data_IF_658522116557
#
_entry.id   IF_658522116557
#
_cell.length_a   1.000
_cell.length_b   1.000
_cell.length_c   1.000
_cell.angle_alpha   90.00
_cell.angle_beta   90.00
_cell.angle_gamma   90.00
#
_symmetry.space_group_name_H-M   'P 1'
#
loop_
_entity.id
_entity.type
_entity.pdbx_description
1 polymer ?
#
# COMPACT_ATOMS: atom_id res chain seq x y z
N UNK A 1 1.34 13.65 12.01
CA UNK A 1 2.53 12.93 12.02
C UNK A 1 1.61 11.75 11.03
N UNK A 2 2.01 11.32 9.99
CA UNK A 2 1.44 10.06 9.24
C UNK A 2 1.50 9.03 10.37
N UNK A 3 -0.10 8.80 10.75
CA UNK A 3 -0.45 7.59 11.22
C UNK A 3 -0.30 6.40 9.75
N UNK A 4 0.71 5.23 10.24
CA UNK A 4 0.72 4.35 8.85
C UNK A 4 0.14 2.81 9.86
N UNK A 5 -0.88 2.93 10.75
CA UNK A 5 -1.06 2.37 11.26
C UNK A 5 -2.07 1.35 10.56
N UNK A 6 -1.49 -0.14 10.01
CA UNK A 6 -2.41 -1.27 9.12
C UNK A 6 -3.69 -1.48 9.73
N UNK A 7 -4.67 -1.13 8.81
CA UNK A 7 -5.57 -1.29 8.74
C UNK A 7 -6.56 -2.72 8.63
N UNK A 8 -5.88 -3.34 8.12
CA UNK A 8 -5.04 -4.56 7.64
C UNK A 8 -4.33 -5.56 7.63
N UNK A 9 -3.92 -6.32 8.46
CA UNK A 9 -2.63 -7.75 7.64
C UNK A 9 -3.48 -8.01 6.79
N UNK A 10 -4.71 -8.88 6.59
CA UNK A 10 -5.29 -10.06 5.96
C UNK A 10 -4.32 -10.11 4.58
N UNK A 11 -4.21 -9.13 3.42
CA UNK A 11 -3.90 -8.96 3.01
C UNK A 11 -2.14 -9.09 2.64
N UNK A 12 -1.38 -8.89 3.63
CA UNK A 12 -0.15 -8.77 4.10
C UNK A 12 1.04 -10.49 3.36
N UNK A 13 0.36 -11.18 2.78
CA UNK A 13 0.80 -12.26 2.11
C UNK A 13 0.50 -12.26 0.49
N UNK A 14 -0.15 -11.76 0.41
CA UNK A 14 -0.57 -10.79 -1.09
C UNK A 14 0.45 -9.78 -1.22
N UNK A 15 1.20 -9.54 -0.41
CA UNK A 15 2.44 -8.70 -0.69
C UNK A 15 1.91 -7.01 -0.63
N UNK A 16 0.49 -6.56 -0.14
CA UNK A 16 -0.03 -5.31 0.33
C UNK A 16 -0.56 -5.32 1.28
N UNK A 17 0.08 -3.83 2.10
CA UNK A 17 -0.44 -3.67 3.23
C UNK A 17 -1.85 -1.98 3.14
N UNK A 18 -2.39 -2.66 3.66
CA UNK A 18 -3.82 -1.07 4.12
C UNK A 18 -3.87 -0.33 5.05
N UNK A 19 -3.11 0.90 5.22
CA UNK A 19 -2.92 1.73 6.27
C UNK A 19 -3.89 2.82 6.06
N UNK A 20 -4.14 3.81 6.86
CA UNK A 20 -5.07 5.25 6.76
C UNK A 20 -4.27 5.93 7.20
N UNK A 21 -3.87 6.90 6.19
CA UNK A 21 -2.92 8.93 6.95
C UNK A 21 -4.09 9.23 7.84
N UNK A 22 -4.48 9.22 9.05
CA UNK A 22 -5.69 10.58 9.67
C UNK A 22 -5.09 11.93 9.31
N UNK A 23 -6.18 12.25 8.98
CA UNK A 23 -5.93 14.15 9.14
C UNK A 23 -5.97 14.44 10.59
N UNK A 24 -5.98 15.59 11.48
CA UNK A 24 -6.56 16.34 12.58
C UNK A 24 -7.08 15.57 13.30
N UNK A 25 -7.94 14.41 12.69
CA UNK A 25 -8.62 13.46 13.91
C UNK A 25 -8.38 11.78 13.45
N UNK A 26 -8.07 11.48 14.91
CA UNK A 26 -7.58 9.86 14.85
C UNK A 26 -8.92 9.09 14.92
N UNK A 27 -9.81 9.59 15.37
CA UNK A 27 -10.89 8.51 15.96
C UNK A 27 -12.04 7.94 14.89
N UNK A 28 -11.41 7.70 13.29
CA UNK A 28 -11.97 7.37 12.39
C UNK A 28 -10.82 6.72 11.58
N UNK A 29 -11.07 5.54 11.37
CA UNK A 29 -9.71 4.83 10.59
C UNK A 29 -10.99 3.85 9.16
N UNK A 30 -11.05 3.94 8.11
CA UNK A 30 -11.26 3.07 7.16
C UNK A 30 -11.64 1.74 7.63
N UNK A 31 -12.76 1.18 7.42
CA UNK A 31 -13.97 -0.05 7.92
C UNK A 31 -13.48 -0.95 7.16
N UNK A 32 -13.49 -2.05 7.18
CA UNK A 32 -13.86 -3.16 6.25
C UNK A 32 -15.06 -3.62 6.79
N UNK A 33 -16.05 -3.43 5.63
CA UNK A 33 -17.22 -3.92 5.88
C UNK A 33 -18.35 -4.35 5.22
N UNK A 34 -19.08 -5.19 5.40
CA UNK A 34 -20.09 -6.17 5.00
C UNK A 34 -21.38 -5.36 3.82
N UNK A 35 -21.53 -4.04 3.85
CA UNK A 35 -22.64 -3.76 3.19
C UNK A 35 -22.73 -3.87 1.80
N UNK A 36 -23.94 -5.06 1.72
CA UNK A 36 -24.52 -5.11 0.05
C UNK A 36 -25.32 -3.68 -0.18
N UNK A 37 -25.12 -3.67 -1.36
CA UNK A 37 -25.49 -2.43 -2.27
C UNK A 37 -26.34 -1.71 -2.13
N UNK A 38 -26.82 -0.44 -2.92
CA UNK A 38 -27.88 0.11 -3.42
C UNK A 38 -27.76 1.64 -3.66
N UNK A 39 -28.22 1.95 -5.19
CA UNK A 39 -29.22 1.19 -6.15
C UNK A 39 -28.52 1.96 -7.41
N UNK A 40 -28.19 0.65 -8.45
CA UNK A 40 -28.81 0.04 -8.72
C UNK A 40 -28.25 -1.44 -9.62
N UNK A 41 -26.78 -1.99 -8.95
CA UNK A 41 -26.44 -3.17 -8.75
C UNK A 41 -26.25 -4.26 -10.21
N UNK A 42 -25.87 -5.40 -9.39
CA UNK A 42 -24.40 -5.56 -9.02
C UNK A 42 -23.26 -5.76 -9.64
N UNK A 43 -22.12 -6.25 -9.38
CA UNK A 43 -21.20 -7.22 -8.47
C UNK A 43 -20.47 -6.09 -7.47
N UNK A 44 -20.50 -6.14 -6.15
CA UNK A 44 -20.17 -7.88 -5.55
C UNK A 44 -21.01 -7.42 -3.80
N UNK A 45 -21.68 -9.12 -3.76
CA UNK A 45 -22.16 -9.22 -2.53
C UNK A 45 -21.12 -9.64 -1.65
N UNK A 46 -20.45 -8.56 -0.99
CA UNK A 46 -19.58 -8.78 -0.08
C UNK A 46 -18.67 -7.80 0.47
N UNK A 47 -17.38 -7.75 1.28
CA UNK A 47 -16.89 -7.19 1.83
C UNK A 47 -15.62 -6.02 1.42
N UNK A 48 -15.86 -4.58 0.94
CA UNK A 48 -15.40 -3.63 0.91
C UNK A 48 -14.59 -2.96 1.75
N UNK A 49 -13.39 -2.02 1.53
CA UNK A 49 -12.76 -0.91 2.15
C UNK A 49 -13.13 0.51 1.61
N UNK A 50 -13.85 0.83 2.80
CA UNK A 50 -14.52 2.54 2.45
C UNK A 50 -13.42 3.22 3.58
N UNK A 51 -13.57 4.60 3.13
CA UNK A 51 -13.41 5.67 3.71
C UNK A 51 -14.54 6.09 4.62
N UNK A 52 -15.62 5.54 5.12
CA UNK A 52 -16.95 6.32 5.65
C UNK A 52 -16.72 5.10 7.46
N UNK A 53 -16.81 5.73 8.66
CA UNK A 53 -16.85 5.44 9.62
C UNK A 53 -17.83 4.29 10.17
N UNK A 54 -18.77 4.00 9.59
CA UNK A 54 -19.67 2.73 9.98
C UNK A 54 -19.87 2.03 8.53
N UNK A 55 -18.96 2.20 7.64
CA UNK A 55 -20.10 1.56 6.54
C UNK A 55 -20.64 1.73 5.69
N UNK A 56 -21.72 2.53 5.66
CA UNK A 56 -22.86 3.16 5.32
C UNK A 56 -22.81 4.49 5.33
N UNK A 57 -22.09 5.09 4.44
CA UNK A 57 -21.97 6.63 3.81
C UNK A 57 -23.17 7.06 3.62
N UNK A 58 -24.25 6.68 3.96
CA UNK A 58 -25.59 7.18 4.03
C UNK A 58 -26.24 7.09 5.17
N UNK A 59 -26.07 5.99 6.63
CA UNK A 59 -26.42 6.22 7.93
C UNK A 59 -26.57 7.57 8.10
N UNK A 60 -28.00 7.87 8.54
CA UNK A 60 -28.07 9.29 9.67
C UNK A 60 -28.22 10.21 9.23
N UNK A 61 -27.75 10.62 7.50
CA UNK A 61 -27.97 12.51 6.55
C UNK A 61 -26.70 13.00 7.61
N UNK A 62 -25.48 12.26 8.39
CA UNK A 62 -24.61 13.24 9.00
C UNK A 62 -23.29 13.12 7.77
N UNK A 63 -23.23 13.63 6.84
CA UNK A 63 -22.45 13.81 5.86
C UNK A 63 -20.79 14.89 6.51
N UNK A 64 -20.00 14.25 7.21
CA UNK A 64 -18.87 14.53 7.89
C UNK A 64 -17.85 13.23 7.81
N UNK A 65 -16.84 13.68 6.73
CA UNK A 65 -16.03 12.88 6.51
C UNK A 65 -15.01 13.16 7.61
N UNK A 66 -13.58 12.73 7.44
CA UNK A 66 -12.74 13.21 8.17
C UNK A 66 -11.20 12.90 7.47
N UNK A 67 -10.36 13.40 7.26
CA UNK A 67 -9.63 13.67 6.16
C UNK A 67 -8.59 12.49 6.03
N UNK A 68 -9.38 11.22 5.52
CA UNK A 68 -8.23 9.79 5.01
C UNK A 68 -7.82 9.68 3.90
N UNK A 69 -6.54 9.86 4.09
CA UNK A 69 -6.16 8.86 2.92
C UNK A 69 -5.86 7.68 3.16
N UNK A 70 -6.78 6.85 1.88
CA UNK A 70 -6.50 5.48 1.86
C UNK A 70 -5.16 5.04 1.05
N UNK A 71 -4.28 4.29 1.98
CA UNK A 71 -2.54 4.06 1.24
C UNK A 71 -2.29 2.46 1.26
N UNK A 72 -2.04 2.15 -0.06
CA UNK A 72 -1.72 0.87 -0.25
C UNK A 72 -0.18 0.98 -0.44
N UNK A 73 0.40 -0.24 0.31
CA UNK A 73 1.95 -0.43 0.46
C UNK A 73 2.08 -1.62 -0.12
N UNK A 74 3.18 -1.72 -1.17
CA UNK A 74 3.44 -2.96 -1.80
C UNK A 74 4.53 -3.20 -1.26
N UNK A 75 4.74 -4.92 -1.29
CA UNK A 75 6.10 -5.66 -0.86
C UNK A 75 7.27 -5.18 -1.76
N UNK A 76 7.63 -4.40 -2.22
CA UNK A 76 8.43 -3.93 -3.38
C UNK A 76 7.97 -2.93 -4.53
N UNK A 77 7.36 -3.33 -6.10
CA UNK A 77 7.28 -2.43 -6.89
C UNK A 77 5.91 -3.05 -7.36
N UNK A 78 4.91 -2.59 -7.85
CA UNK A 78 3.77 -2.83 -7.96
C UNK A 78 3.07 -2.49 -9.90
N UNK A 79 2.56 -2.92 -10.59
CA UNK A 79 2.30 -3.21 -12.09
C UNK A 79 0.76 -3.02 -12.69
N UNK A 80 0.37 -2.61 -13.63
CA UNK A 80 -1.34 -3.08 -13.92
C UNK A 80 -1.97 -3.02 -12.99
N UNK A 81 -1.89 -2.13 -11.70
CA UNK A 81 -2.39 -1.85 -10.95
C UNK A 81 -4.02 -1.53 -11.39
N UNK A 82 -4.65 -2.05 -11.10
CA UNK A 82 -6.36 -1.81 -10.88
C UNK A 82 -7.02 -2.23 -9.83
N UNK A 83 -8.47 -1.38 -9.75
CA UNK A 83 -9.50 -1.55 -8.46
C UNK A 83 -10.58 -1.37 -9.07
N UNK A 84 -11.74 -1.91 -8.67
CA UNK A 84 -12.83 -1.11 -8.49
C UNK A 84 -13.38 0.03 -7.59
N UNK A 85 -13.86 1.15 -8.11
CA UNK A 85 -14.06 2.30 -7.38
C UNK A 85 -15.48 2.39 -7.16
N UNK A 86 -15.91 3.24 -6.34
CA UNK A 86 -17.30 3.90 -6.11
C UNK A 86 -17.01 5.19 -5.55
N UNK A 87 -17.60 6.31 -6.04
CA UNK A 87 -17.69 7.21 -5.82
C UNK A 87 -18.92 7.36 -4.73
N UNK A 88 -19.32 7.48 -4.09
CA UNK A 88 -20.60 7.20 -3.24
C UNK A 88 -21.69 8.50 -2.95
N UNK A 89 -21.10 9.79 -4.01
CA UNK A 89 -21.58 10.83 -4.00
C UNK A 89 -21.88 11.28 -5.85
N UNK A 90 -22.65 12.18 -6.39
CA UNK A 90 -22.67 12.60 -7.43
C UNK A 90 -21.93 14.02 -7.82
N UNK A 91 -20.74 13.94 -6.69
CA UNK A 91 -20.12 15.03 -6.86
C UNK A 91 -18.95 14.48 -6.30
N UNK A 92 -18.84 13.44 -6.15
CA UNK A 92 -17.81 12.79 -5.45
C UNK A 92 -16.48 12.67 -6.12
N UNK A 93 -14.95 12.94 -5.27
CA UNK A 93 -13.62 13.44 -6.70
C UNK A 93 -12.96 12.62 -5.75
N UNK A 94 -12.22 11.58 -6.27
CA UNK A 94 -10.95 10.52 -5.46
C UNK A 94 -9.92 11.00 -6.26
N UNK A 95 -8.97 11.26 -5.52
CA UNK A 95 -7.47 11.33 -6.37
C UNK A 95 -6.65 10.38 -6.01
N UNK A 96 -6.36 9.79 -6.79
CA UNK A 96 -4.92 8.60 -7.00
C UNK A 96 -3.49 9.27 -7.31
N UNK A 97 -2.54 9.05 -6.31
CA UNK A 97 -1.34 9.67 -6.27
C UNK A 97 -0.76 8.60 -6.11
N UNK A 98 0.32 7.75 -7.32
CA UNK A 98 1.20 6.40 -7.58
C UNK A 98 2.87 7.09 -6.93
N UNK A 99 3.22 6.10 -6.65
CA UNK A 99 4.90 6.72 -6.08
C UNK A 99 5.90 5.48 -6.20
N UNK A 100 6.96 5.86 -6.14
CA UNK A 100 8.09 4.68 -6.40
C UNK A 100 8.26 4.94 -5.19
N UNK A 101 9.64 4.06 -5.11
CA UNK A 101 9.99 3.01 -3.91
C UNK A 101 10.67 4.36 -3.64
N UNK A 102 11.25 5.26 -4.30
CA UNK A 102 12.12 6.44 -3.68
C UNK A 102 10.86 7.55 -3.42
N UNK A 103 9.80 7.53 -3.12
CA UNK A 103 8.91 8.21 -3.09
C UNK A 103 8.67 9.21 -4.03
N UNK A 104 9.20 9.13 -5.21
CA UNK A 104 8.77 9.98 -6.70
C UNK A 104 7.29 9.83 -7.03
N UNK A 105 7.04 10.97 -6.82
CA UNK A 105 5.46 10.79 -7.95
C UNK A 105 5.68 10.52 -9.10
N UNK A 106 4.96 9.14 -9.34
CA UNK A 106 4.98 8.68 -10.77
C UNK A 106 3.83 9.16 -11.41
N UNK A 107 2.66 9.09 -10.83
CA UNK A 107 1.02 9.80 -11.81
C UNK A 107 0.34 9.98 -10.60
N UNK A 108 -0.41 11.34 -11.37
CA UNK A 108 -1.50 11.59 -10.34
C UNK A 108 -2.98 11.63 -11.07
N UNK A 109 -4.12 11.05 -10.88
CA UNK A 109 -5.36 11.62 -11.66
C UNK A 109 -6.41 11.84 -10.93
N UNK A 110 -7.56 12.45 -11.00
CA UNK A 110 -8.78 12.40 -10.40
C UNK A 110 -9.88 11.85 -11.23
N UNK A 111 -10.56 10.94 -10.28
CA UNK A 111 -11.63 10.26 -11.05
C UNK A 111 -12.64 11.37 -10.56
N UNK A 112 -14.04 10.88 -11.32
CA UNK A 112 -15.74 12.01 -11.28
C UNK A 112 -16.38 11.34 -10.75
N UNK A 113 -17.60 11.92 -10.65
CA UNK A 113 -18.90 11.13 -9.69
C UNK A 113 -19.24 10.28 -10.97
N UNK A 114 -20.43 9.88 -10.90
CA UNK A 114 -21.97 9.47 -11.28
C UNK A 114 -21.56 7.73 -11.72
N UNK A 115 -20.48 6.99 -12.00
CA UNK A 115 -20.07 5.62 -12.22
C UNK A 115 -20.76 4.65 -11.46
N UNK A 116 -21.31 4.52 -10.18
CA UNK A 116 -21.13 3.56 -9.21
C UNK A 116 -19.78 2.67 -9.34
N UNK A 117 -20.04 1.41 -8.89
CA UNK A 117 -18.67 0.82 -8.80
C UNK A 117 -18.36 0.81 -10.13
N UNK A 118 -17.18 1.65 -10.19
CA UNK A 118 -16.03 1.12 -12.36
C UNK A 118 -14.52 0.83 -12.15
N UNK A 119 -13.96 0.59 -12.94
CA UNK A 119 -12.61 -0.06 -12.84
C UNK A 119 -11.93 1.07 -12.77
N UNK A 120 -11.17 1.00 -12.20
CA UNK A 120 -9.98 2.47 -12.20
C UNK A 120 -8.50 1.92 -12.33
N UNK A 121 -7.35 2.04 -13.24
CA UNK A 121 -6.22 1.71 -13.56
C UNK A 121 -5.44 2.91 -13.41
N UNK A 122 -4.31 2.44 -12.49
CA UNK A 122 -3.03 3.17 -12.68
C UNK A 122 -2.10 2.82 -13.73
N UNK A 123 -1.92 3.72 -14.96
CA UNK A 123 -1.24 3.30 -15.77
C UNK A 123 -0.08 3.69 -15.86
N UNK A 124 0.92 3.56 -14.93
CA UNK A 124 2.48 3.75 -14.32
C UNK A 124 2.71 2.17 -14.07
N UNK A 125 3.91 1.90 -14.63
CA UNK A 125 4.96 1.02 -13.44
C UNK A 125 5.23 1.42 -11.99
N UNK A 126 6.09 -0.12 -11.95
CA UNK A 126 6.99 0.21 -10.64
C UNK A 126 6.15 1.24 -9.23
N UNK A 127 4.99 1.30 -9.29
CA UNK A 127 4.67 1.85 -7.84
C UNK A 127 4.97 1.05 -7.00
N UNK A 128 5.25 1.93 -5.85
CA UNK A 128 5.68 1.13 -4.29
C UNK A 128 4.68 1.63 -3.58
N UNK A 129 4.01 2.78 -3.97
CA UNK A 129 2.65 3.58 -2.78
C UNK A 129 1.92 4.29 -3.30
N UNK A 130 0.75 3.43 -3.15
CA UNK A 130 -0.78 4.08 -4.02
C UNK A 130 -1.49 4.75 -3.03
N UNK A 131 -1.71 5.95 -2.88
CA UNK A 131 -2.82 7.17 -2.31
C UNK A 131 -3.65 7.14 -3.05
N UNK A 132 -5.08 6.85 -1.96
CA UNK A 132 -6.23 7.69 -2.39
C UNK A 132 -6.54 8.44 -1.56
N UNK A 133 -6.94 9.98 -2.24
CA UNK A 133 -7.29 11.09 -1.32
C UNK A 133 -8.57 11.12 -1.47
N UNK A 134 -9.24 11.40 -0.84
CA UNK A 134 -10.52 12.25 -0.71
C UNK A 134 -10.69 13.98 -1.31
N UNK A 135 -11.58 14.08 -1.86
CA UNK A 135 -11.17 15.49 -2.40
C UNK A 135 -12.50 16.35 -1.70
N UNK A 136 -12.19 17.32 -1.22
CA UNK A 136 -12.78 18.19 -0.50
C UNK A 136 -14.06 18.71 -2.21
N UNK A 137 -15.04 19.01 -2.01
CA UNK A 137 -15.76 19.88 -3.73
C UNK A 137 -16.83 20.67 -2.55
N UNK A 138 -16.51 21.64 -3.52
CA UNK A 138 -17.80 22.55 -2.93
C UNK A 138 -17.80 22.85 -1.11
N UNK A 139 -16.98 22.90 -0.64
CA UNK A 139 -17.07 22.78 0.72
C UNK A 139 -17.50 21.65 1.29
N UNK A 140 -18.05 20.67 0.43
CA UNK A 140 -18.92 19.11 0.42
C UNK A 140 -17.75 18.32 0.77
N UNK A 141 -18.29 17.11 1.35
CA UNK A 141 -17.20 16.07 1.41
C UNK A 141 -17.88 15.07 0.79
N UNK A 142 -16.41 14.34 0.23
CA UNK A 142 -17.13 13.24 -0.71
C UNK A 142 -16.42 12.17 -0.14
N UNK A 143 -16.99 10.79 -0.27
CA UNK A 143 -16.75 9.29 0.18
C UNK A 143 -16.58 8.29 -0.89
N UNK A 144 -15.58 7.08 -1.05
CA UNK A 144 -15.48 6.36 -1.85
C UNK A 144 -15.33 5.22 -1.01
N UNK A 145 -15.78 3.69 -1.86
CA UNK A 145 -15.44 2.51 -1.70
C UNK A 145 -14.69 1.88 -2.71
N UNK A 146 -13.24 0.99 -2.48
CA UNK A 146 -12.82 -0.10 -3.08
C UNK A 146 -12.89 -1.27 -2.82
N UNK A 147 -12.53 -1.90 -3.76
CA UNK A 147 -12.74 -3.28 -3.99
C UNK A 147 -11.88 -4.07 -4.92
N UNK A 148 -11.31 -5.40 -5.05
CA UNK A 148 -11.12 -6.36 -5.98
C UNK A 148 -9.87 -5.26 -6.82
N UNK A 149 -8.48 -5.44 -5.94
CA UNK A 149 -7.51 -4.82 -6.37
C UNK A 149 -7.12 -5.86 -6.96
N UNK A 150 -6.37 -6.11 -7.95
CA UNK A 150 -5.47 -6.18 -9.10
C UNK A 150 -3.75 -5.68 -9.40
N UNK A 151 -3.01 -6.19 -9.31
CA UNK A 151 -1.48 -5.59 -9.60
C UNK A 151 -0.98 -7.27 -9.81
N UNK A 152 0.44 -7.24 -10.49
CA UNK A 152 1.55 -7.68 -10.50
C UNK A 152 2.64 -7.16 -9.79
N UNK A 153 3.43 -8.04 -8.77
CA UNK A 153 4.04 -7.60 -7.93
C UNK A 153 5.35 -7.87 -8.39
N UNK A 154 6.12 -6.99 -8.62
CA UNK A 154 7.88 -6.76 -8.47
C UNK A 154 8.62 -7.10 -7.43
N UNK A 155 8.95 -8.44 -6.50
CA UNK A 155 9.54 -8.61 -5.75
C UNK A 155 10.68 -7.86 -5.46
N UNK A 156 11.09 -6.71 -4.47
CA UNK A 156 12.34 -6.48 -4.12
C UNK A 156 13.48 -7.54 -4.39
N UNK A 157 14.39 -7.32 -5.30
CA UNK A 157 15.51 -8.27 -4.96
C UNK A 157 15.84 -8.67 -3.99
N UNK A 158 15.99 -9.89 -3.28
CA UNK A 158 16.28 -10.10 -2.40
C UNK A 158 18.03 -9.60 -1.77
N UNK A 159 18.49 -8.53 -1.50
CA UNK A 159 19.61 -8.79 -0.93
C UNK A 159 20.14 -9.72 -0.33
N UNK A 160 21.31 -10.11 -0.67
CA UNK A 160 21.83 -10.86 -0.32
C UNK A 160 22.32 -10.84 1.10
N UNK A 161 21.39 -11.53 2.17
CA UNK A 161 21.35 -11.51 3.46
C UNK A 161 23.03 -11.11 4.25
N UNK A 162 23.06 -10.54 5.04
CA UNK A 162 24.04 -9.61 5.88
C UNK A 162 24.93 -11.14 6.35
N UNK A 163 23.90 -12.25 6.57
CA UNK A 163 24.61 -13.53 7.05
C UNK A 163 25.57 -14.13 5.70
N UNK A 164 24.76 -14.18 4.80
CA UNK A 164 25.83 -14.15 3.39
C UNK A 164 27.12 -14.08 3.56
N UNK A 165 27.34 -12.59 3.20
CA UNK A 165 28.32 -12.20 3.30
C UNK A 165 29.29 -12.25 5.07
N UNK A 166 29.03 -12.02 5.86
CA UNK A 166 29.37 -12.66 6.68
C UNK A 166 29.76 -13.80 7.08
N UNK A 167 29.07 -15.16 6.62
CA UNK A 167 29.87 -16.45 6.42
C UNK A 167 30.98 -16.36 5.25
N UNK A 168 30.84 -15.61 3.98
CA UNK A 168 31.62 -15.27 3.17
C UNK A 168 33.09 -14.88 4.02
N UNK A 169 32.81 -13.50 4.41
CA UNK A 169 34.17 -13.05 4.85
C UNK A 169 34.56 -13.68 6.34
N UNK A 170 33.79 -14.69 6.64
CA UNK A 170 34.41 -15.90 8.20
C UNK A 170 34.75 -16.87 7.33
N UNK A 171 34.47 -17.41 6.38
CA UNK A 171 35.35 -18.40 5.52
C UNK A 171 36.49 -17.68 5.47
N UNK A 172 36.80 -16.84 4.42
CA UNK A 172 37.74 -16.67 4.03
C UNK A 172 38.88 -15.93 5.49
N UNK A 173 38.31 -15.65 6.17
CA UNK A 173 38.81 -15.14 7.56
C UNK A 173 39.31 -16.14 8.18
N UNK A 174 38.70 -17.24 8.05
CA UNK A 174 39.02 -18.92 9.07
C UNK A 174 40.43 -19.47 7.91
N UNK A 175 40.07 -19.65 6.57
CA UNK A 175 41.25 -19.76 5.75
C UNK A 175 42.51 -18.86 6.02
N UNK A 176 42.62 -17.84 5.73
CA UNK A 176 43.79 -16.94 5.75
C UNK A 176 44.36 -16.98 6.89
N UNK A 177 43.25 -17.29 7.86
CA UNK A 177 44.01 -17.23 9.50
C UNK A 177 44.62 -18.40 9.87
N UNK A 178 44.40 -19.51 9.26
CA UNK A 178 44.95 -20.87 9.18
C UNK A 178 46.05 -20.85 8.30
N UNK A 179 46.42 -20.44 7.48
CA UNK A 179 47.26 -20.00 6.46
C UNK A 179 48.62 -19.21 6.72
N UNK A 180 48.14 -18.20 7.67
CA UNK A 180 49.06 -17.40 8.25
C UNK A 180 49.48 -18.24 9.64
N UNK A 181 48.92 -19.06 10.11
CA UNK A 181 49.67 -19.40 11.69
C UNK A 181 50.72 -20.20 11.53
N UNK A 182 50.98 -20.88 10.27
CA UNK A 182 51.87 -21.65 10.14
C UNK A 182 53.47 -21.34 10.32
N UNK A 183 53.80 -22.16 11.41
CA UNK A 183 55.32 -21.46 12.20
C UNK A 183 56.63 -21.42 10.68
N UNK A 184 57.28 -20.20 11.00
CA UNK A 184 58.80 -20.84 10.39
C UNK A 184 59.74 -21.75 11.03
N UNK A 185 59.79 -22.83 9.95
CA UNK A 185 60.73 -23.73 10.41
C UNK A 185 62.15 -23.28 10.23
N UNK A 186 62.74 -22.88 11.28
CA UNK A 186 64.14 -22.24 11.55
C UNK A 186 64.98 -23.71 11.04
N UNK A 187 65.69 -23.20 10.12
CA UNK A 187 66.47 -24.41 9.74
C UNK A 187 68.17 -23.92 10.33
N UNK A 188 69.11 -24.91 11.01
CA UNK A 188 70.31 -24.37 11.63
C UNK A 188 71.15 -25.49 11.33
N UNK A 189 71.85 -24.47 10.46
CA UNK A 189 72.57 -25.10 9.62
C UNK A 189 74.44 -25.61 10.22
N UNK A 190 74.86 -26.42 10.88
CA UNK A 190 76.19 -27.14 11.37
C UNK A 190 77.49 -26.39 10.48
#
# INVERSE_FOLDING_TARGET
>A
MADSTPISTQYASAGVTFSAVNGTDSSVLPVATNYAAGPSGPLYSGNYLANAPSGNPFANGQLTPRYDILRLTFNGTADSISLSLNNFSNIGRTTFNAYSASDALLQSFTTFANEGWATRTVAVNGVARLDLLNNVFNGSPTYFGIDQLNYTLNAAPAVPEPATWAMLIGGFGLTGGVMRRRARVTFAHA
#
